data_IF_345501730035
#
_entry.id   IF_345501730035
#
_cell.length_a   1.000
_cell.length_b   1.000
_cell.length_c   1.000
_cell.angle_alpha   90.00
_cell.angle_beta   90.00
_cell.angle_gamma   90.00
#
_symmetry.space_group_name_H-M   'P 1'
#
loop_
_entity.id
_entity.type
_entity.pdbx_description
1 polymer ?
#
# COMPACT_ATOMS: atom_id res chain seq x y z
N UNK A 1 -9.81 -24.96 -1.64
CA UNK A 1 -10.46 -23.98 -0.91
C UNK A 1 -11.04 -22.79 -1.39
N UNK A 2 -11.55 -22.30 -0.60
CA UNK A 2 -12.29 -20.96 -0.73
C UNK A 2 -12.40 -20.05 0.21
N UNK A 3 -11.78 -18.99 -0.22
CA UNK A 3 -11.55 -17.84 0.55
C UNK A 3 -12.79 -16.26 0.29
N UNK A 4 -13.55 -16.28 1.41
CA UNK A 4 -13.29 -14.60 1.65
C UNK A 4 -12.64 -13.33 1.87
N UNK A 5 -12.42 -12.24 1.08
CA UNK A 5 -11.96 -11.48 1.39
C UNK A 5 -12.60 -10.12 2.32
N UNK A 6 -12.53 -9.90 3.20
CA UNK A 6 -13.22 -8.74 3.56
C UNK A 6 -12.44 -7.63 4.22
N UNK A 7 -12.58 -6.53 3.44
CA UNK A 7 -12.59 -5.18 3.15
C UNK A 7 -13.11 -3.60 3.59
N UNK A 8 -12.73 -2.95 4.67
CA UNK A 8 -13.26 -1.81 5.06
C UNK A 8 -14.17 -1.22 3.66
N UNK A 9 -13.38 -0.74 2.42
CA UNK A 9 -13.70 -0.46 1.34
C UNK A 9 -12.95 -0.22 0.03
N UNK A 10 -13.09 -0.22 -1.42
CA UNK A 10 -12.70 -0.11 -2.28
C UNK A 10 -12.09 0.68 -2.63
N UNK A 11 -11.79 1.82 -2.33
CA UNK A 11 -11.26 3.10 -3.38
C UNK A 11 -9.60 2.95 -3.81
N UNK A 12 -9.22 4.22 -4.19
CA UNK A 12 -7.77 3.98 -4.64
C UNK A 12 -7.06 4.50 -3.53
N UNK A 13 -6.67 3.13 -3.29
CA UNK A 13 -5.53 3.12 -1.74
C UNK A 13 -4.38 1.65 -2.38
N UNK A 14 -2.98 1.93 -1.80
CA UNK A 14 -2.17 0.75 -1.98
C UNK A 14 -2.41 -0.76 -1.42
N UNK A 15 -3.60 -0.45 -0.40
CA UNK A 15 -3.94 -1.77 0.14
C UNK A 15 -4.50 -2.59 -0.81
N UNK A 16 -6.06 -1.60 -1.30
CA UNK A 16 -6.63 -2.31 -2.17
C UNK A 16 -6.36 -2.74 -3.92
N UNK A 17 -5.42 -2.11 -4.14
CA UNK A 17 -4.91 -2.37 -5.33
C UNK A 17 -3.72 -3.73 -5.03
N UNK A 18 -3.45 -3.69 -4.27
CA UNK A 18 -2.63 -5.05 -3.67
C UNK A 18 -3.40 -6.33 -3.68
N UNK A 19 -4.44 -5.77 -2.73
CA UNK A 19 -5.70 -7.25 -2.69
C UNK A 19 -5.77 -7.32 -4.36
N UNK A 20 -6.62 -6.50 -4.62
CA UNK A 20 -6.90 -6.88 -6.68
C UNK A 20 -5.71 -7.51 -7.28
N UNK A 21 -4.34 -7.29 -6.67
CA UNK A 21 -3.18 -8.12 -7.22
C UNK A 21 -2.99 -9.33 -7.13
N UNK A 22 -3.13 -9.33 -5.65
CA UNK A 22 -2.93 -10.85 -4.87
C UNK A 22 -3.87 -12.18 -5.11
N UNK A 23 -5.26 -11.25 -5.62
CA UNK A 23 -6.29 -12.25 -6.00
C UNK A 23 -5.91 -12.60 -7.37
N UNK A 24 -5.61 -12.24 -8.06
CA UNK A 24 -4.86 -12.77 -9.59
C UNK A 24 -4.28 -13.60 -9.75
N UNK A 25 -3.15 -13.63 -7.99
CA UNK A 25 -2.54 -14.59 -8.52
C UNK A 25 -2.51 -15.79 -7.55
N UNK A 26 -3.39 -15.93 -6.38
CA UNK A 26 -4.10 -16.49 -5.65
C UNK A 26 -4.37 -18.24 -6.30
N UNK A 27 -3.96 -19.09 -5.90
CA UNK A 27 -4.95 -20.26 -6.46
C UNK A 27 -5.80 -21.13 -5.86
N UNK A 28 -6.85 -20.20 -5.45
CA UNK A 28 -7.81 -20.51 -4.54
C UNK A 28 -8.59 -19.29 -5.10
N UNK A 29 -10.37 -19.75 -4.84
CA UNK A 29 -11.74 -19.57 -5.41
C UNK A 29 -11.40 -18.11 -3.83
N UNK A 30 -12.07 -16.81 -4.34
CA UNK A 30 -11.71 -15.76 -4.04
C UNK A 30 -13.05 -15.31 -4.08
N UNK A 31 -14.19 -14.05 -2.92
CA UNK A 31 -15.24 -13.66 -3.12
C UNK A 31 -14.84 -12.18 -2.60
N UNK A 32 -15.16 -11.10 -2.53
CA UNK A 32 -14.72 -10.13 -1.84
C UNK A 32 -16.29 -9.46 -0.75
N UNK A 33 -15.77 -9.27 0.02
CA UNK A 33 -16.99 -8.34 0.87
C UNK A 33 -16.37 -6.66 1.15
N UNK A 34 -17.30 -5.96 0.74
CA UNK A 34 -16.74 -4.73 1.15
C UNK A 34 -17.41 -4.36 2.24
N UNK A 35 -16.76 -3.68 3.58
CA UNK A 35 -17.76 -3.35 4.61
C UNK A 35 -18.76 -2.26 4.12
N UNK A 36 -18.41 -0.98 3.63
CA UNK A 36 -18.77 0.26 3.12
C UNK A 36 -18.40 0.46 1.78
N UNK A 37 -18.59 1.39 0.86
CA UNK A 37 -18.12 1.92 -0.53
C UNK A 37 -17.54 0.96 -1.49
N UNK A 38 -17.98 0.08 -1.87
CA UNK A 38 -17.37 -0.68 -3.13
C UNK A 38 -16.52 -0.01 -4.21
N UNK A 39 -16.41 1.14 -3.88
CA UNK A 39 -15.08 2.08 -5.11
C UNK A 39 -14.80 1.47 -6.66
N UNK A 40 -14.16 2.65 -6.91
CA UNK A 40 -13.28 1.81 -8.52
C UNK A 40 -12.69 0.75 -8.47
N UNK A 41 -11.76 0.50 -7.61
CA UNK A 41 -11.60 -1.19 -7.66
C UNK A 41 -11.85 -1.93 -7.52
N UNK A 42 -13.50 -2.26 -7.42
CA UNK A 42 -14.60 -3.43 -7.39
C UNK A 42 -14.64 -3.58 -8.54
N UNK A 43 -14.73 -2.58 -10.16
CA UNK A 43 -14.95 -2.88 -10.97
C UNK A 43 -14.22 -3.29 -11.71
N UNK A 44 -12.62 -3.30 -11.28
CA UNK A 44 -11.61 -3.99 -11.57
C UNK A 44 -11.36 -5.85 -11.06
N UNK A 45 -11.92 -5.73 -9.86
CA UNK A 45 -12.03 -7.51 -9.30
C UNK A 45 -13.02 -8.52 -10.11
N UNK A 46 -14.05 -7.53 -10.68
CA UNK A 46 -15.53 -7.80 -11.19
C UNK A 46 -14.74 -8.63 -12.64
N UNK A 47 -14.30 -7.69 -12.95
CA UNK A 47 -13.67 -7.50 -14.64
C UNK A 47 -12.58 -9.02 -14.72
N UNK A 48 -11.65 -8.96 -13.48
CA UNK A 48 -11.15 -10.06 -13.24
C UNK A 48 -12.06 -11.68 -12.91
N UNK A 49 -13.04 -11.79 -12.55
CA UNK A 49 -13.78 -12.62 -12.88
C UNK A 49 -14.38 -13.00 -10.81
N UNK A 50 -13.70 -11.94 -9.97
CA UNK A 50 -14.04 -11.83 -8.55
C UNK A 50 -15.38 -11.82 -8.27
N UNK A 51 -16.19 -11.71 -7.63
CA UNK A 51 -17.36 -11.84 -7.03
C UNK A 51 -17.20 -10.92 -6.14
N UNK A 52 -17.49 -9.45 -6.13
CA UNK A 52 -17.79 -8.44 -4.77
C UNK A 52 -18.74 -7.95 -4.31
N UNK A 53 -19.28 -8.16 -3.03
CA UNK A 53 -20.76 -7.53 -2.77
C UNK A 53 -20.08 -6.71 -1.24
N UNK A 54 -21.31 -5.89 -1.53
CA UNK A 54 -21.33 -4.58 -0.43
C UNK A 54 -22.25 -5.14 0.66
N UNK A 55 -21.82 -5.11 1.79
CA UNK A 55 -22.46 -4.81 3.51
C UNK A 55 -23.33 -4.00 3.54
N UNK A 56 -23.23 -2.79 2.75
CA UNK A 56 -23.89 -1.69 3.55
C UNK A 56 -23.75 -1.41 4.45
N UNK A 57 -22.41 -0.99 5.67
CA UNK A 57 -22.37 -1.01 6.47
C UNK A 57 -23.26 0.57 6.75
N UNK A 58 -23.49 1.21 7.59
CA UNK A 58 -23.85 2.57 7.51
C UNK A 58 -23.30 3.38 8.35
N UNK A 59 -22.20 2.77 9.35
CA UNK A 59 -21.01 3.72 10.55
C UNK A 59 -20.34 2.62 11.12
N UNK A 60 -19.32 3.20 11.62
CA UNK A 60 -18.68 2.20 12.92
C UNK A 60 -19.44 1.88 13.79
N UNK A 61 -20.67 2.24 13.71
CA UNK A 61 -21.34 1.49 15.10
C UNK A 61 -22.83 0.65 14.61
N UNK A 62 -22.97 0.36 13.14
CA UNK A 62 -23.33 -0.63 13.00
C UNK A 62 -23.37 -1.68 13.09
N UNK A 63 -23.69 -2.20 14.33
CA UNK A 63 -23.17 -3.40 14.86
C UNK A 63 -24.01 -4.59 14.52
N UNK A 64 -25.09 -4.16 13.53
CA UNK A 64 -26.04 -4.97 13.29
C UNK A 64 -25.03 -5.58 11.61
N UNK A 65 -23.92 -4.90 11.13
CA UNK A 65 -22.77 -5.97 10.32
C UNK A 65 -22.72 -6.91 10.91
N UNK A 66 -22.40 -7.16 11.86
CA UNK A 66 -21.70 -8.26 12.25
C UNK A 66 -22.77 -9.55 12.39
N UNK A 67 -23.40 -9.41 12.33
CA UNK A 67 -24.76 -10.60 12.15
C UNK A 67 -25.35 -10.46 10.73
N UNK A 68 -25.29 -9.72 9.94
CA UNK A 68 -25.32 -9.92 8.13
C UNK A 68 -23.90 -10.42 7.79
N UNK A 69 -22.76 -9.98 7.70
CA UNK A 69 -21.35 -10.77 7.76
C UNK A 69 -21.16 -12.45 8.09
N UNK A 70 -21.65 -12.32 9.52
CA UNK A 70 -21.81 -13.86 9.60
C UNK A 70 -22.54 -15.02 9.21
N UNK A 71 -23.72 -14.24 8.83
CA UNK A 71 -25.03 -14.99 7.92
C UNK A 71 -24.39 -15.33 6.48
N UNK A 72 -23.65 -14.18 6.13
CA UNK A 72 -23.15 -14.34 4.55
C UNK A 72 -21.72 -15.47 4.69
N UNK A 73 -20.90 -15.42 5.42
CA UNK A 73 -19.73 -16.25 6.05
C UNK A 73 -20.51 -17.68 5.63
N UNK A 74 -21.64 -18.18 6.19
CA UNK A 74 -22.11 -19.14 7.06
C UNK A 74 -22.65 -19.42 5.12
N UNK A 75 -23.46 -18.87 4.52
CA UNK A 75 -24.29 -19.16 3.54
C UNK A 75 -22.76 -19.50 2.21
N UNK A 76 -21.86 -19.00 2.38
CA UNK A 76 -20.77 -18.92 1.57
C UNK A 76 -20.26 -19.50 1.22
N UNK A 77 -20.18 -20.83 2.55
CA UNK A 77 -19.43 -22.14 2.88
C UNK A 77 -17.97 -21.97 2.53
N UNK A 78 -17.60 -21.10 2.88
CA UNK A 78 -15.91 -20.06 3.40
C UNK A 78 -14.85 -21.21 4.17
N UNK A 79 -13.88 -21.77 3.57
CA UNK A 79 -13.25 -22.66 4.48
C UNK A 79 -12.40 -21.50 5.17
N UNK A 80 -11.96 -20.03 4.72
CA UNK A 80 -10.89 -19.21 5.31
C UNK A 80 -11.48 -17.95 5.17
N UNK A 81 -11.53 -16.78 5.90
CA UNK A 81 -11.66 -15.11 5.95
C UNK A 81 -11.04 -14.55 5.94
N UNK A 82 -10.59 -13.82 5.29
CA UNK A 82 -9.29 -12.92 5.11
C UNK A 82 -9.63 -11.44 5.40
N UNK A 83 -9.43 -10.90 6.24
CA UNK A 83 -9.81 -9.74 6.54
C UNK A 83 -8.61 -8.40 6.27
N UNK A 84 -8.65 -7.06 5.97
CA UNK A 84 -8.20 -6.32 5.67
C UNK A 84 -8.58 -5.11 5.92
N UNK A 85 -7.63 -4.09 6.64
CA UNK A 85 -8.00 -3.10 7.32
C UNK A 85 -8.67 -3.27 8.45
N UNK A 86 -8.29 -1.79 9.59
CA UNK A 86 -8.45 -2.03 10.63
C UNK A 86 -10.35 -2.42 10.92
N UNK A 87 -10.79 -1.73 10.59
CA UNK A 87 -12.58 -2.02 10.86
C UNK A 87 -12.65 -3.41 10.07
N UNK A 88 -12.17 -3.87 8.93
CA UNK A 88 -12.92 -4.96 8.60
C UNK A 88 -12.29 -6.12 9.31
N UNK A 89 -10.96 -5.73 10.34
CA UNK A 89 -10.17 -6.75 10.99
C UNK A 89 -11.48 -6.95 12.39
N UNK A 90 -11.96 -5.54 12.97
CA UNK A 90 -12.79 -5.90 13.76
C UNK A 90 -14.19 -6.59 13.89
N UNK A 91 -14.74 -6.33 12.49
CA UNK A 91 -15.87 -6.68 12.61
C UNK A 91 -15.92 -8.25 11.59
N UNK A 92 -14.61 -8.39 11.10
CA UNK A 92 -14.09 -9.64 10.27
C UNK A 92 -14.43 -10.71 10.85
N UNK A 93 -13.37 -10.77 12.19
CA UNK A 93 -12.84 -11.40 13.15
C UNK A 93 -14.19 -11.65 13.96
N UNK A 94 -14.73 -11.27 14.16
CA UNK A 94 -15.99 -11.03 15.18
C UNK A 94 -16.94 -12.05 14.35
N UNK A 95 -17.46 -11.98 13.66
CA UNK A 95 -18.33 -12.25 12.37
C UNK A 95 -18.26 -13.72 11.62
N UNK A 96 -16.60 -14.09 11.73
CA UNK A 96 -16.18 -15.18 11.40
C UNK A 96 -15.79 -16.07 12.52
N UNK A 97 -15.97 -16.25 13.85
CA UNK A 97 -16.10 -16.45 15.22
C UNK A 97 -17.45 -16.81 15.48
N UNK A 98 -18.09 -16.27 14.69
CA UNK A 98 -19.70 -16.41 15.19
C UNK A 98 -20.01 -17.26 14.24
N UNK A 99 -19.22 -17.33 12.67
CA UNK A 99 -19.69 -18.25 11.73
C UNK A 99 -19.05 -19.38 11.57
N UNK A 100 -18.46 -19.92 12.99
CA UNK A 100 -17.58 -21.06 13.24
C UNK A 100 -16.42 -21.27 11.96
N UNK A 101 -15.84 -20.23 11.31
CA UNK A 101 -15.56 -19.80 10.24
C UNK A 101 -13.65 -19.54 10.31
N UNK A 102 -12.48 -20.19 10.21
CA UNK A 102 -11.21 -19.66 10.33
C UNK A 102 -11.26 -17.95 9.40
N UNK A 103 -10.27 -17.50 10.62
CA UNK A 103 -9.58 -15.86 10.42
C UNK A 103 -8.31 -16.10 10.36
N UNK A 104 -7.83 -15.49 9.24
CA UNK A 104 -6.99 -14.43 8.99
C UNK A 104 -6.42 -12.96 8.20
N UNK A 105 -6.14 -12.15 9.33
CA UNK A 105 -5.77 -10.87 9.18
C UNK A 105 -4.69 -9.98 8.18
N UNK A 106 -4.75 -8.66 7.44
CA UNK A 106 -3.39 -8.20 7.38
C UNK A 106 -3.73 -6.73 7.51
N UNK A 107 -2.34 -6.46 8.16
CA UNK A 107 -2.31 -5.34 8.66
C UNK A 107 -1.58 -4.94 7.78
N UNK A 108 -1.77 -3.40 7.07
CA UNK A 108 -1.32 -2.73 5.35
C UNK A 108 -1.08 -1.07 6.23
N UNK A 109 -1.75 -0.47 7.46
CA UNK A 109 -1.55 0.57 7.61
C UNK A 109 -1.63 1.26 8.85
N UNK A 110 -0.78 0.19 9.97
CA UNK A 110 -0.23 0.50 10.92
C UNK A 110 0.74 1.16 11.10
N UNK A 111 0.47 2.39 11.80
CA UNK A 111 1.54 3.54 12.21
C UNK A 111 1.74 3.69 13.32
N UNK A 112 2.77 4.40 13.71
CA UNK A 112 3.46 4.29 15.48
C UNK A 112 2.12 5.46 15.85
N UNK A 113 1.98 6.47 15.29
CA UNK A 113 0.24 7.37 16.18
C UNK A 113 -0.82 7.22 15.46
N UNK A 114 -1.11 6.43 14.46
CA UNK A 114 -2.34 6.57 13.64
C UNK A 114 -2.14 5.09 12.97
N UNK A 115 -3.94 4.54 12.68
CA UNK A 115 -4.16 3.30 11.97
C UNK A 115 -5.25 4.10 10.21
N UNK A 116 -4.45 4.16 9.41
CA UNK A 116 -5.49 4.02 8.45
C UNK A 116 -5.73 5.43 8.59
N UNK A 117 -4.74 6.28 8.57
CA UNK A 117 -5.04 8.05 8.87
C UNK A 117 -6.22 8.95 9.81
N UNK A 118 -6.29 7.52 10.99
CA UNK A 118 -6.88 8.42 12.25
C UNK A 118 -6.17 8.16 13.39
N UNK A 119 -5.66 9.00 14.30
CA UNK A 119 -5.03 8.89 15.60
C UNK A 119 -5.24 7.77 16.17
N UNK A 120 -4.34 6.97 16.64
CA UNK A 120 -4.20 5.53 17.22
C UNK A 120 -4.89 5.92 18.62
N UNK A 121 -5.96 5.24 19.21
CA UNK A 121 -6.18 6.11 20.63
C UNK A 121 -5.90 4.40 21.40
N UNK A 122 -6.75 4.62 22.56
CA UNK A 122 -6.27 3.49 23.94
C UNK A 122 -7.30 2.37 23.78
N UNK A 123 -8.27 2.78 23.13
CA UNK A 123 -9.23 2.53 22.71
C UNK A 123 -9.42 1.44 21.73
N UNK A 124 -8.82 2.17 20.49
CA UNK A 124 -8.30 1.34 19.30
C UNK A 124 -8.11 0.28 19.39
N UNK A 125 -6.59 0.35 19.72
CA UNK A 125 -5.86 -0.87 20.28
C UNK A 125 -6.43 -1.93 21.16
N UNK A 126 -6.77 -1.28 22.24
CA UNK A 126 -7.99 -2.48 22.81
C UNK A 126 -8.62 -3.37 22.25
N UNK A 127 -9.20 -2.36 21.42
CA UNK A 127 -10.27 -3.12 20.24
C UNK A 127 -9.68 -4.42 19.41
N UNK A 128 -8.51 -3.79 19.26
CA UNK A 128 -7.91 -4.28 17.97
C UNK A 128 -7.58 -6.24 18.76
N UNK A 129 -6.94 -5.38 19.89
CA UNK A 129 -5.83 -6.62 20.63
C UNK A 129 -6.98 -7.69 20.94
N UNK A 130 -8.22 -7.22 21.56
CA UNK A 130 -9.15 -8.23 21.81
C UNK A 130 -9.62 -9.21 20.78
N UNK A 131 -9.91 -8.46 19.72
CA UNK A 131 -10.45 -9.45 18.20
C UNK A 131 -9.46 -9.86 17.28
N UNK A 132 -8.02 -9.75 18.44
CA UNK A 132 -7.20 -10.64 17.56
C UNK A 132 -7.37 -11.26 17.76
N UNK A 133 -7.58 -11.83 19.13
CA UNK A 133 -7.08 -13.28 20.03
C UNK A 133 -8.57 -14.78 19.28
N UNK A 134 -9.46 -13.46 18.53
CA UNK A 134 -10.39 -14.44 17.57
C UNK A 134 -9.73 -15.15 16.47
N UNK A 135 -8.73 -14.76 15.92
CA UNK A 135 -8.35 -15.12 14.94
C UNK A 135 -6.80 -16.24 14.59
N UNK A 136 -7.07 -16.69 13.85
CA UNK A 136 -5.80 -17.65 13.64
C UNK A 136 -4.79 -16.97 13.70
N UNK A 137 -4.27 -16.19 12.66
CA UNK A 137 -3.14 -15.33 12.41
C UNK A 137 -3.08 -13.95 11.70
N UNK A 138 -2.01 -13.17 12.01
CA UNK A 138 -2.12 -11.85 11.39
C UNK A 138 -0.55 -11.85 10.80
N UNK A 139 -1.29 -11.30 9.30
CA UNK A 139 -0.13 -11.17 8.27
C UNK A 139 0.47 -9.50 8.63
N UNK A 140 1.48 -9.25 9.05
CA UNK A 140 2.31 -8.18 8.56
C UNK A 140 2.86 -7.81 7.42
N UNK A 141 2.42 -6.48 6.36
CA UNK A 141 2.95 -6.53 5.17
C UNK A 141 4.57 -6.08 5.57
N UNK A 142 5.14 -5.81 6.17
CA UNK A 142 6.71 -5.29 6.40
C UNK A 142 7.03 -5.88 7.72
N UNK A 143 8.65 -5.92 8.02
CA UNK A 143 8.93 -6.34 9.37
C UNK A 143 8.85 -5.39 10.47
N UNK A 144 9.12 -4.06 9.77
CA UNK A 144 8.21 -2.74 10.22
C UNK A 144 6.79 -2.62 10.97
N UNK A 145 6.29 -3.01 10.24
CA UNK A 145 4.36 -3.45 10.44
C UNK A 145 4.79 -4.46 12.19
N UNK A 146 5.28 -5.60 11.54
CA UNK A 146 5.53 -7.15 12.74
C UNK A 146 6.20 -6.47 13.67
N UNK A 147 6.88 -5.36 13.89
CA UNK A 147 7.57 -4.92 14.94
C UNK A 147 6.38 -4.07 15.99
N UNK A 148 5.54 -3.58 15.09
CA UNK A 148 4.44 -2.60 15.92
C UNK A 148 3.46 -3.45 15.91
N UNK A 149 3.06 -4.48 15.75
CA UNK A 149 2.25 -5.58 16.11
C UNK A 149 2.62 -6.23 17.57
N UNK A 150 3.93 -6.60 17.27
CA UNK A 150 4.29 -6.86 18.64
C UNK A 150 4.58 -5.63 19.96
N UNK A 151 4.79 -4.83 19.67
CA UNK A 151 4.99 -3.52 20.35
C UNK A 151 3.31 -3.59 21.29
N UNK A 152 2.47 -3.87 20.08
CA UNK A 152 0.99 -3.38 20.75
C UNK A 152 1.03 -4.41 21.60
N UNK A 153 1.25 -5.79 21.39
CA UNK A 153 1.50 -6.98 22.38
C UNK A 153 0.47 -8.27 21.53
N UNK A 154 0.59 -8.22 20.37
CA UNK A 154 0.21 -9.33 19.64
C UNK A 154 1.01 -10.12 19.87
N UNK A 155 1.13 -11.61 20.07
CA UNK A 155 2.05 -12.53 20.64
C UNK A 155 2.84 -13.31 19.17
N UNK A 156 4.08 -13.38 18.81
CA UNK A 156 5.03 -13.00 17.80
C UNK A 156 4.44 -14.55 17.04
N UNK A 157 4.46 -15.68 18.04
CA UNK A 157 3.87 -16.87 16.85
C UNK A 157 2.43 -16.99 16.24
N UNK A 158 1.71 -15.30 16.37
CA UNK A 158 0.40 -15.37 15.65
C UNK A 158 0.88 -14.41 14.34
N UNK A 159 1.83 -13.71 14.36
CA UNK A 159 2.33 -13.13 13.13
C UNK A 159 3.32 -13.21 12.57
N UNK A 160 3.04 -13.32 11.39
CA UNK A 160 3.61 -13.61 9.80
C UNK A 160 3.68 -12.86 8.50
N UNK A 161 4.86 -12.36 8.70
CA UNK A 161 5.15 -11.35 7.36
C UNK A 161 5.38 -11.95 6.19
N UNK A 162 4.88 -11.19 5.63
CA UNK A 162 4.15 -10.95 4.17
C UNK A 162 3.98 -9.82 3.38
N UNK A 163 5.36 -9.84 2.78
CA UNK A 163 5.94 -8.58 2.51
C UNK A 163 4.68 -8.26 1.21
N UNK A 164 3.84 -6.96 0.69
CA UNK A 164 2.89 -6.76 -0.30
C UNK A 164 3.93 -6.85 -1.40
N UNK A 165 3.85 -7.25 -2.51
CA UNK A 165 3.92 -7.87 -3.48
C UNK A 165 3.63 -6.84 -4.94
N UNK A 166 4.72 -6.49 -6.25
CA UNK A 166 4.41 -6.12 -7.12
C UNK A 166 3.97 -7.09 -8.60
N UNK A 167 3.79 -6.91 -9.83
CA UNK A 167 3.88 -7.26 -10.81
C UNK A 167 5.00 -6.95 -11.29
N UNK A 168 6.47 -6.95 -11.54
CA UNK A 168 7.55 -6.49 -11.98
C UNK A 168 7.47 -6.23 -13.57
N UNK A 169 6.49 -6.84 -14.16
CA UNK A 169 6.61 -6.41 -15.63
C UNK A 169 5.66 -5.23 -15.90
N UNK A 170 4.87 -5.43 -15.13
CA UNK A 170 3.83 -4.52 -15.68
C UNK A 170 4.70 -2.65 -14.93
N UNK A 171 5.67 -2.72 -14.41
CA UNK A 171 6.75 -1.47 -14.35
C UNK A 171 7.80 -1.37 -14.93
N UNK A 172 8.08 -2.87 -15.76
CA UNK A 172 9.27 -2.42 -16.74
C UNK A 172 9.50 -1.06 -17.92
N UNK A 173 10.31 -0.39 -17.84
CA UNK A 173 10.74 0.96 -18.30
C UNK A 173 10.35 0.63 -20.02
N UNK A 174 9.28 1.38 -20.44
CA UNK A 174 9.30 1.41 -21.97
C UNK A 174 9.15 2.79 -22.50
N UNK A 175 10.34 2.88 -23.25
CA UNK A 175 10.27 4.22 -24.12
C UNK A 175 9.18 4.75 -25.15
N UNK A 176 8.64 3.85 -25.67
CA UNK A 176 7.27 4.24 -26.34
C UNK A 176 6.29 4.57 -25.13
N UNK A 177 6.06 4.05 -23.76
CA UNK A 177 5.35 4.81 -22.99
C UNK A 177 5.88 6.27 -22.72
N UNK A 178 7.29 6.30 -22.29
CA UNK A 178 7.78 7.54 -21.71
C UNK A 178 7.67 8.62 -22.90
N UNK A 179 7.55 8.44 -24.29
CA UNK A 179 7.09 9.59 -24.97
C UNK A 179 5.76 9.77 -25.35
N UNK A 180 4.91 8.81 -25.42
CA UNK A 180 3.73 9.21 -25.42
C UNK A 180 3.24 9.80 -24.12
N UNK A 181 3.03 9.44 -23.03
CA UNK A 181 2.86 10.03 -21.83
C UNK A 181 3.80 11.70 -21.36
N UNK A 182 4.97 11.23 -21.46
CA UNK A 182 5.45 13.08 -21.76
C UNK A 182 4.42 14.04 -22.58
N UNK A 183 4.33 13.49 -23.74
CA UNK A 183 3.56 14.30 -24.60
C UNK A 183 2.23 14.60 -24.43
N UNK A 184 1.82 13.60 -23.88
CA UNK A 184 0.09 13.66 -23.05
C UNK A 184 0.15 14.91 -21.85
N UNK A 185 1.16 14.57 -21.13
CA UNK A 185 1.38 15.56 -19.95
C UNK A 185 2.30 16.95 -19.99
N UNK A 186 2.35 17.36 -21.70
CA UNK A 186 3.12 18.16 -21.56
C UNK A 186 4.15 18.77 -21.24
N UNK A 187 4.94 17.43 -21.02
CA UNK A 187 5.80 17.46 -20.64
C UNK A 187 7.32 17.72 -21.79
N UNK A 188 8.40 18.76 -21.53
CA UNK A 188 9.46 18.85 -22.64
C UNK A 188 9.98 17.22 -22.49
N UNK A 189 10.78 16.71 -24.00
CA UNK A 189 11.57 15.81 -23.97
C UNK A 189 13.01 15.81 -23.15
N UNK A 190 13.25 17.02 -23.17
CA UNK A 190 14.69 16.94 -22.15
C UNK A 190 14.65 17.18 -20.89
N UNK A 191 13.57 17.80 -20.25
CA UNK A 191 13.21 18.47 -19.38
C UNK A 191 13.60 17.07 -18.13
N UNK A 192 14.41 17.46 -17.16
CA UNK A 192 14.62 16.57 -15.72
C UNK A 192 13.02 16.49 -15.04
N UNK A 193 12.49 15.14 -14.80
CA UNK A 193 11.12 15.11 -14.44
C UNK A 193 11.22 14.53 -13.30
N UNK A 194 10.91 14.59 -11.99
CA UNK A 194 10.43 14.27 -10.58
C UNK A 194 9.30 13.75 -10.71
N UNK A 195 9.02 12.38 -10.17
CA UNK A 195 7.66 11.46 -9.87
C UNK A 195 7.45 11.49 -8.34
N UNK A 196 6.11 11.36 -8.10
CA UNK A 196 5.85 11.26 -6.67
C UNK A 196 4.26 10.57 -6.91
N UNK A 197 4.13 9.67 -6.16
CA UNK A 197 3.11 8.82 -6.18
C UNK A 197 2.09 8.60 -5.02
N UNK A 198 0.66 8.64 -4.74
CA UNK A 198 0.71 8.30 -2.93
C UNK A 198 -0.57 9.09 -3.15
N UNK A 199 -1.46 8.55 -2.18
CA UNK A 199 -2.50 9.80 -1.33
C UNK A 199 -2.15 10.88 -0.91
N UNK A 200 -2.79 12.44 -1.36
CA UNK A 200 -2.75 13.56 -0.97
C UNK A 200 -2.83 13.57 0.45
N UNK A 201 -1.98 13.31 1.21
CA UNK A 201 -1.93 13.46 2.78
C UNK A 201 -1.16 13.90 3.40
N UNK A 202 -0.95 14.47 4.08
CA UNK A 202 0.13 15.21 5.58
C UNK A 202 1.43 14.44 5.36
N UNK A 203 1.24 13.09 5.54
CA UNK A 203 2.13 12.37 6.32
C UNK A 203 3.22 11.97 5.20
N UNK A 204 2.51 12.15 3.59
CA UNK A 204 3.32 12.25 2.68
C UNK A 204 4.19 12.97 2.17
N UNK A 205 3.92 14.23 2.44
CA UNK A 205 4.75 15.41 2.35
C UNK A 205 5.55 15.68 1.13
N UNK A 206 4.06 15.71 0.33
CA UNK A 206 4.49 16.20 -1.20
C UNK A 206 4.45 17.66 -1.45
N UNK A 207 4.24 18.57 0.30
CA UNK A 207 4.75 19.66 0.06
C UNK A 207 6.53 20.22 -0.38
N UNK A 208 7.40 19.22 0.14
CA UNK A 208 8.67 18.87 -0.08
C UNK A 208 9.42 18.97 -1.35
N UNK A 209 8.30 18.00 -2.04
CA UNK A 209 8.92 17.74 -3.49
C UNK A 209 8.81 19.47 -4.07
N UNK A 210 6.70 20.23 -4.13
CA UNK A 210 6.76 21.19 -4.33
C UNK A 210 8.37 22.36 -4.31
N UNK A 211 8.39 22.08 -3.01
CA UNK A 211 9.68 23.15 -2.53
C UNK A 211 10.87 23.13 -3.34
N UNK A 212 11.29 21.76 -3.49
CA UNK A 212 12.28 21.31 -3.82
C UNK A 212 12.14 21.58 -5.48
N UNK A 213 11.27 21.90 -6.24
CA UNK A 213 11.26 21.61 -7.44
C UNK A 213 11.30 23.08 -7.45
N UNK A 214 10.84 23.85 -6.80
CA UNK A 214 10.29 25.41 -7.21
C UNK A 214 11.88 26.04 -7.05
N UNK A 215 12.83 25.43 -6.05
CA UNK A 215 14.42 25.61 -6.16
C UNK A 215 15.44 25.11 -7.11
N UNK A 216 14.72 24.55 -7.98
CA UNK A 216 15.46 24.01 -8.78
C UNK A 216 15.19 24.42 -10.52
N UNK A 217 15.81 25.24 -10.95
CA UNK A 217 15.60 26.08 -12.31
C UNK A 217 15.29 24.61 -13.20
N UNK A 218 14.28 24.69 -14.40
CA UNK A 218 14.41 23.40 -15.42
C UNK A 218 13.65 22.56 -14.79
N UNK A 219 13.62 22.29 -13.26
CA UNK A 219 13.12 20.77 -12.86
C UNK A 219 11.28 20.73 -13.08
N UNK A 220 11.15 19.79 -13.47
CA UNK A 220 9.69 19.28 -13.52
C UNK A 220 9.24 18.64 -12.80
N UNK A 221 7.39 18.33 -12.25
CA UNK A 221 7.05 17.51 -11.22
C UNK A 221 5.88 17.44 -11.59
N UNK A 222 5.82 15.85 -11.66
CA UNK A 222 3.98 14.94 -11.66
C UNK A 222 4.04 14.47 -10.42
N UNK A 223 2.75 14.63 -9.84
CA UNK A 223 2.43 13.81 -8.56
C UNK A 223 1.05 12.98 -8.90
N UNK A 224 0.93 11.99 -8.83
CA UNK A 224 0.10 10.89 -9.17
C UNK A 224 -0.88 10.66 -8.43
N UNK A 225 -1.92 11.22 -7.80
CA UNK A 225 -3.19 10.81 -6.60
C UNK A 225 -4.05 11.56 -6.52
N UNK A 226 -4.36 11.45 -5.37
CA UNK A 226 -5.74 13.16 -4.85
C UNK A 226 -5.62 12.40 -3.12
N UNK A 227 -6.49 13.43 -2.75
CA UNK A 227 -6.67 13.69 -1.78
C UNK A 227 -6.43 14.94 -0.86
N UNK A 228 -6.95 14.79 0.19
CA UNK A 228 -7.49 16.57 1.45
C UNK A 228 -6.11 17.21 1.01
N UNK A 229 -5.34 17.06 0.56
CA UNK A 229 -4.17 17.93 0.58
C UNK A 229 -4.13 18.91 -0.39
N UNK A 230 -4.70 18.45 -1.92
CA UNK A 230 -4.67 18.25 -3.40
C UNK A 230 -5.20 20.11 -3.60
N UNK A 231 -5.92 20.98 -3.29
CA UNK A 231 -5.94 22.29 -2.96
C UNK A 231 -4.72 23.06 -2.01
N UNK A 232 -4.26 22.75 -1.19
CA UNK A 232 -3.36 23.05 -0.49
C UNK A 232 -1.86 23.00 -1.09
N UNK A 233 -1.69 21.98 -1.63
CA UNK A 233 -0.77 21.53 -2.80
C UNK A 233 -0.19 22.28 -3.84
N UNK A 234 -1.75 22.77 -4.53
CA UNK A 234 -1.86 23.55 -6.24
C UNK A 234 -1.59 25.20 -5.09
N UNK A 235 -2.15 25.45 -4.31
CA UNK A 235 -2.00 27.06 -3.83
C UNK A 235 -0.31 26.89 -3.08
N UNK A 236 0.24 26.14 -2.91
CA UNK A 236 1.57 26.22 -2.74
C UNK A 236 2.60 26.55 -3.92
N UNK A 237 1.96 25.99 -4.84
CA UNK A 237 2.41 25.73 -6.30
C UNK A 237 2.31 26.93 -7.09
N UNK A 238 1.07 27.59 -6.90
CA UNK A 238 0.93 29.19 -6.99
C UNK A 238 1.71 29.90 -6.44
N UNK A 239 1.82 30.30 -5.24
CA UNK A 239 2.37 30.79 -4.06
C UNK A 239 3.97 30.88 -4.74
N UNK A 240 4.53 29.76 -4.82
CA UNK A 240 5.83 29.63 -5.16
C UNK A 240 5.90 29.95 -6.56
N UNK A 241 5.67 30.24 -7.43
CA UNK A 241 5.34 30.34 -9.08
C UNK A 241 5.70 29.52 -10.07
N UNK A 242 5.10 27.91 -9.32
CA UNK A 242 6.04 27.03 -10.17
C UNK A 242 4.71 26.19 -11.07
N UNK A 243 3.63 26.89 -10.73
CA UNK A 243 2.31 25.54 -11.32
C UNK A 243 2.48 25.56 -13.15
N UNK A 244 3.17 25.87 -13.53
CA UNK A 244 3.27 25.74 -15.05
C UNK A 244 4.12 24.67 -14.92
N UNK A 245 5.26 24.32 -14.05
CA UNK A 245 5.97 22.89 -14.51
C UNK A 245 5.49 21.49 -13.19
N UNK A 246 4.19 21.76 -12.83
CA UNK A 246 3.42 20.45 -12.04
C UNK A 246 2.65 19.97 -12.63
N UNK A 247 2.02 18.55 -13.00
CA UNK A 247 1.39 17.63 -13.38
C UNK A 247 0.56 17.50 -12.39
N UNK A 248 -0.96 17.68 -11.67
CA UNK A 248 -1.45 16.70 -10.74
C UNK A 248 -2.51 16.02 -11.60
N UNK A 249 -2.03 14.82 -11.28
CA UNK A 249 -2.81 13.76 -12.56
C UNK A 249 -4.04 13.41 -11.69
N UNK A 250 -4.33 13.27 -10.28
CA UNK A 250 -5.59 12.95 -9.70
C UNK A 250 -5.44 11.67 -9.57
N UNK A 251 -6.18 10.77 -9.23
CA UNK A 251 -5.98 9.31 -9.19
C UNK A 251 -6.08 8.84 -10.66
N UNK A 252 -5.02 7.76 -10.52
CA UNK A 252 -4.18 7.37 -11.75
C UNK A 252 -5.07 5.41 -12.30
N UNK A 253 -5.45 5.12 -13.09
CA UNK A 253 -5.52 4.25 -13.13
C UNK A 253 -7.11 3.73 -13.31
N UNK A 254 -7.64 4.77 -13.00
CA UNK A 254 -9.29 4.82 -13.00
C UNK A 254 -10.02 4.39 -14.79
N UNK A 255 -11.07 4.17 -15.30
CA UNK A 255 -11.25 4.01 -16.79
C UNK A 255 -11.37 5.86 -16.64
N UNK A 256 -10.50 6.63 -17.49
CA UNK A 256 -10.58 7.98 -17.57
C UNK A 256 -8.92 8.34 -18.19
N UNK A 257 -8.94 9.87 -18.41
CA UNK A 257 -8.04 10.11 -19.37
C UNK A 257 -6.36 10.17 -18.75
N UNK A 258 -6.50 9.93 -17.44
CA UNK A 258 -4.88 9.80 -16.55
C UNK A 258 -4.49 8.69 -17.30
N UNK A 259 -2.85 9.22 -17.38
CA UNK A 259 -2.55 7.72 -17.30
C UNK A 259 -1.91 6.64 -15.77
N UNK A 260 -1.88 5.25 -16.53
CA UNK A 260 -1.27 4.73 -15.30
C UNK A 260 -0.64 4.63 -14.84
N UNK A 261 -0.19 4.00 -13.84
CA UNK A 261 1.14 4.22 -12.92
C UNK A 261 2.46 4.05 -13.60
N UNK A 262 2.46 2.67 -14.02
CA UNK A 262 3.82 2.08 -15.11
C UNK A 262 3.86 3.31 -16.00
N UNK A 263 2.49 4.33 -16.88
CA UNK A 263 2.93 5.18 -17.74
C UNK A 263 3.80 6.28 -17.44
N UNK A 264 3.21 6.90 -16.01
CA UNK A 264 3.80 8.28 -15.11
C UNK A 264 5.18 7.55 -14.66
N UNK A 265 5.71 6.24 -14.33
CA UNK A 265 7.05 5.92 -13.79
C UNK A 265 7.89 5.68 -14.85
N UNK A 266 7.33 5.53 -16.40
CA UNK A 266 8.06 5.57 -17.49
C UNK A 266 8.50 7.11 -17.98
N UNK A 267 7.39 7.77 -17.60
CA UNK A 267 7.63 9.47 -18.09
C UNK A 267 8.71 9.95 -16.92
N UNK A 268 8.92 9.72 -16.00
CA UNK A 268 9.58 10.55 -15.19
C UNK A 268 10.98 10.01 -15.24
N UNK A 269 12.20 11.04 -14.21
CA UNK A 269 13.77 10.44 -14.55
C UNK A 269 14.34 9.84 -12.86
N UNK A 270 13.58 10.60 -12.10
CA UNK A 270 13.71 10.36 -10.41
C UNK A 270 12.25 10.12 -9.59
N UNK A 271 12.69 9.06 -8.88
CA UNK A 271 11.20 9.42 -8.12
C UNK A 271 11.53 9.48 -6.54
N UNK A 272 10.73 10.32 -6.11
CA UNK A 272 10.64 11.04 -4.91
C UNK A 272 9.20 10.43 -3.75
N UNK A 273 10.10 9.58 -2.42
CA UNK A 273 9.25 9.24 -1.53
C UNK A 273 9.33 10.31 -0.60
N UNK A 274 8.92 11.32 0.14
CA UNK A 274 9.08 11.98 1.31
C UNK A 274 8.40 11.97 2.24
N UNK A 275 7.38 10.49 2.45
CA UNK A 275 7.00 10.46 3.22
C UNK A 275 7.51 10.02 4.96
N UNK A 276 6.79 10.49 6.17
CA UNK A 276 7.32 10.40 7.36
C UNK A 276 7.26 9.22 8.28
N UNK A 277 6.25 8.36 7.46
CA UNK A 277 5.77 7.18 7.65
C UNK A 277 5.45 6.33 6.59
N UNK A 278 5.93 5.10 6.78
CA UNK A 278 5.49 3.56 5.92
C UNK A 278 5.15 2.83 6.65
N UNK A 279 3.64 2.40 6.33
CA UNK A 279 3.64 0.38 6.62
C UNK A 279 4.92 -0.54 5.69
N UNK A 280 4.83 0.08 4.29
CA UNK A 280 5.52 -0.47 3.53
C UNK A 280 6.05 -0.04 2.78
N UNK A 281 6.20 1.12 1.45
CA UNK A 281 6.42 1.91 0.52
C UNK A 281 6.44 1.04 -1.13
N UNK A 282 4.70 0.65 -1.13
CA UNK A 282 4.43 -0.05 -2.91
C UNK A 282 5.07 0.88 -4.05
N UNK A 283 5.20 2.12 -4.04
CA UNK A 283 5.52 3.12 -4.93
C UNK A 283 6.77 2.96 -5.14
N UNK A 284 7.38 3.19 -4.00
CA UNK A 284 9.03 2.62 -4.36
C UNK A 284 9.26 1.51 -4.51
N UNK A 285 9.09 0.85 -4.75
CA UNK A 285 9.33 -0.92 -5.10
C UNK A 285 9.12 -0.66 -6.67
N UNK A 286 7.73 -0.06 -6.42
CA UNK A 286 7.53 0.05 -8.68
C UNK A 286 8.48 1.29 -8.99
N UNK A 287 8.67 2.14 -8.54
CA UNK A 287 9.47 2.75 -9.27
C UNK A 287 11.11 2.26 -9.05
N UNK A 288 11.69 1.64 -8.34
CA UNK A 288 12.67 0.48 -8.65
C UNK A 288 12.82 -0.30 -9.78
N UNK A 289 11.33 -1.00 -9.63
CA UNK A 289 11.00 -1.96 -10.81
C UNK A 289 10.98 -1.88 -12.21
N UNK A 290 11.02 0.03 -12.17
CA UNK A 290 10.99 0.61 -13.24
C UNK A 290 11.95 1.16 -13.88
N UNK A 291 13.10 0.79 -12.75
CA UNK A 291 14.72 0.93 -13.20
C UNK A 291 14.69 2.94 -12.99
N UNK A 292 14.03 3.30 -11.95
CA UNK A 292 14.14 4.40 -11.47
C UNK A 292 14.85 5.03 -10.37
N UNK A 293 16.42 6.31 -10.32
CA UNK A 293 16.80 6.24 -9.16
C UNK A 293 15.37 6.97 -8.08
N UNK A 294 16.05 6.80 -6.89
CA UNK A 294 14.66 6.62 -5.59
C UNK A 294 15.36 7.66 -4.76
N UNK A 295 14.34 8.64 -4.57
CA UNK A 295 14.91 9.68 -2.91
C UNK A 295 13.59 9.11 -2.24
N UNK A 296 14.28 8.50 -0.80
CA UNK A 296 13.23 8.29 0.05
C UNK A 296 13.59 8.57 1.47
N UNK A 297 12.48 9.23 2.20
CA UNK A 297 12.89 9.03 3.79
C UNK A 297 12.22 7.91 4.63
N UNK A 298 10.94 7.75 4.79
CA UNK A 298 10.72 6.33 5.37
C UNK A 298 10.49 5.27 4.20
N UNK A 299 11.03 4.47 4.10
CA UNK A 299 10.66 3.01 3.46
C UNK A 299 10.80 1.42 3.74
N UNK A 300 10.01 0.97 4.67
CA UNK A 300 10.25 -0.22 5.38
C UNK A 300 10.69 -1.28 4.17
N UNK A 301 9.82 -1.61 2.63
CA UNK A 301 10.37 -1.83 1.58
C UNK A 301 11.72 -1.83 1.46
N UNK A 302 12.86 -1.24 1.56
CA UNK A 302 14.42 -0.90 1.72
C UNK A 302 14.55 -1.34 2.94
N UNK A 303 14.31 -0.89 3.97
CA UNK A 303 14.59 -0.63 5.42
C UNK A 303 15.02 -2.06 5.99
N UNK A 304 13.79 -3.10 5.97
CA UNK A 304 13.64 -4.17 5.96
C UNK A 304 14.44 -5.13 5.66
N UNK A 305 15.36 -4.99 4.43
CA UNK A 305 16.47 -5.50 3.98
C UNK A 305 17.25 -5.85 4.07
N UNK A 306 17.60 -7.44 4.74
CA UNK A 306 18.50 -7.68 5.58
C UNK A 306 20.21 -7.24 4.86
N UNK A 307 20.61 -6.85 3.15
CA UNK A 307 21.53 -6.43 2.55
C UNK A 307 21.48 -5.20 2.64
N UNK A 308 22.19 -4.83 2.56
CA UNK A 308 23.19 -2.87 2.48
C UNK A 308 22.09 -2.42 1.87
N UNK A 309 23.00 -1.40 1.37
CA UNK A 309 22.57 -0.07 0.97
C UNK A 309 21.69 -0.73 -0.85
N UNK A 310 20.35 -0.33 -1.04
CA UNK A 310 19.72 -0.66 -2.43
C UNK A 310 20.20 -0.10 -3.24
N UNK A 311 20.91 -0.22 -4.47
CA UNK A 311 21.76 0.17 -5.63
C UNK A 311 20.51 1.55 -6.03
N UNK A 312 20.96 2.69 -6.81
CA UNK A 312 20.17 3.36 -7.18
C UNK A 312 19.09 4.49 -6.12
N UNK A 313 18.63 4.04 -4.57
CA UNK A 313 18.27 4.91 -3.39
C UNK A 313 19.05 5.80 -3.21
N UNK A 314 18.35 6.93 -2.50
CA UNK A 314 19.43 8.07 -1.61
C UNK A 314 18.26 7.83 -0.37
N UNK A 315 18.54 8.05 0.97
CA UNK A 315 17.94 8.28 1.83
C UNK A 315 17.79 9.92 1.88
N UNK A 316 17.24 10.76 2.77
CA UNK A 316 16.88 11.50 3.24
C UNK A 316 16.06 11.60 4.77
N UNK A 317 16.67 12.92 5.65
CA UNK A 317 16.20 12.64 7.03
C UNK A 317 16.45 12.21 7.94
N UNK A 318 18.26 11.38 7.58
CA UNK A 318 18.56 10.66 8.61
C UNK A 318 20.20 11.51 9.16
N UNK A 319 20.42 12.69 8.45
CA UNK A 319 21.48 12.97 9.09
C UNK A 319 21.79 13.89 10.00
N UNK A 320 20.51 14.58 10.13
CA UNK A 320 20.76 15.69 11.65
C UNK A 320 19.45 15.80 11.82
N UNK A 321 18.64 15.74 13.03
CA UNK A 321 17.32 16.63 13.19
C UNK A 321 17.50 17.57 13.23
N UNK A 322 18.40 18.54 12.96
CA UNK A 322 18.54 20.02 12.67
C UNK A 322 18.71 20.35 11.07
N UNK A 323 18.72 19.48 9.96
CA UNK A 323 18.13 19.64 8.73
C UNK A 323 17.02 19.87 8.14
N UNK A 324 17.11 20.91 7.34
CA UNK A 324 15.93 21.33 6.86
C UNK A 324 15.71 20.13 5.65
N UNK A 325 14.29 19.21 5.44
CA UNK A 325 14.39 17.66 4.39
C UNK A 325 14.39 18.53 3.54
N UNK A 326 13.76 19.89 3.22
CA UNK A 326 13.42 20.73 1.92
C UNK A 326 15.05 21.07 1.07
N UNK A 327 16.06 21.46 2.17
CA UNK A 327 17.00 21.74 1.62
C UNK A 327 18.05 20.25 1.17
N UNK A 328 17.78 18.82 2.08
CA UNK A 328 18.32 17.46 1.30
C UNK A 328 18.22 17.30 0.53
N UNK A 329 16.49 16.92 0.10
CA UNK A 329 15.65 16.33 -0.74
C UNK A 329 16.13 17.81 -2.30
N UNK A 330 16.25 18.85 -1.76
CA UNK A 330 16.51 20.01 -3.23
C UNK A 330 18.02 19.73 -3.57
N UNK A 331 19.27 18.98 -2.60
CA UNK A 331 20.54 18.76 -2.83
C UNK A 331 20.45 17.30 -3.76
N UNK A 332 19.69 16.69 -3.22
CA UNK A 332 20.05 15.29 -3.61
C UNK A 332 19.18 15.25 -5.13
N UNK A 333 18.21 15.65 -5.49
CA UNK A 333 17.48 16.26 -6.63
C UNK A 333 18.26 17.26 -7.97
N UNK A 334 18.86 18.04 -7.05
CA UNK A 334 20.04 18.73 -8.00
C UNK A 334 21.44 17.42 -8.35
N UNK A 335 21.95 16.97 -7.19
CA UNK A 335 22.76 16.20 -7.65
C UNK A 335 22.58 15.02 -8.66
N UNK A 336 20.90 14.41 -8.98
CA UNK A 336 20.55 13.73 -10.18
C UNK A 336 20.56 14.49 -11.40
N UNK A 337 20.37 15.44 -11.07
CA UNK A 337 19.99 16.61 -12.46
C UNK A 337 21.09 16.57 -13.29
N UNK A 338 22.23 17.41 -12.76
CA UNK A 338 23.60 17.09 -12.44
C UNK A 338 24.32 15.78 -13.37
N UNK A 339 24.09 14.94 -12.69
CA UNK A 339 24.94 13.63 -13.22
C UNK A 339 24.04 12.64 -14.75
N UNK A 340 22.72 13.63 -14.53
CA UNK A 340 22.27 12.76 -16.36
C UNK A 340 21.72 11.62 -15.45
N UNK A 341 19.89 11.83 -14.80
CA UNK A 341 19.80 11.15 -14.36
C UNK A 341 19.41 9.63 -15.42
N UNK A 342 20.00 8.55 -15.44
CA UNK A 342 20.01 7.41 -16.09
C UNK A 342 19.07 6.35 -15.42
N UNK A 343 18.79 5.72 -16.47
CA UNK A 343 17.52 4.69 -15.93
C UNK A 343 18.80 3.30 -15.53
N UNK A 344 18.72 2.51 -14.05
CA UNK A 344 18.86 1.75 -13.80
C UNK A 344 18.68 0.47 -14.11
N UNK A 345 19.31 -0.95 -13.93
CA UNK A 345 18.70 -1.83 -13.64
C UNK A 345 18.20 -2.15 -12.61
N UNK A 346 16.63 -2.80 -12.43
CA UNK A 346 16.19 -2.84 -11.20
C UNK A 346 17.31 -3.74 -11.06
N UNK A 347 17.48 -2.97 -9.12
CA UNK A 347 17.90 -3.53 -8.23
C UNK A 347 17.25 -4.96 -7.52
N UNK A 348 17.86 -6.47 -7.79
CA UNK A 348 17.96 -7.80 -7.19
C UNK A 348 16.82 -8.19 -5.98
N UNK A 349 17.08 -6.29 -5.14
CA UNK A 349 16.33 -6.69 -3.90
C UNK A 349 14.65 -6.46 -4.24
N UNK A 350 14.29 -6.04 -5.27
CA UNK A 350 13.08 -5.74 -6.02
C UNK A 350 12.55 -6.98 -6.06
N UNK A 351 12.99 -8.17 -6.75
CA UNK A 351 12.49 -9.71 -7.05
C UNK A 351 12.18 -10.10 -5.53
N UNK A 352 12.54 -9.31 -4.35
CA UNK A 352 11.81 -10.02 -3.11
C UNK A 352 10.57 -10.07 -3.08
N UNK A 353 9.86 -8.76 -3.52
CA UNK A 353 8.56 -8.20 -3.68
C UNK A 353 7.54 -8.83 -4.93
N UNK A 354 8.05 -9.59 -6.07
CA UNK A 354 7.70 -11.06 -6.59
C UNK A 354 6.20 -10.89 -5.93
N UNK A 355 5.02 -10.80 -6.77
CA UNK A 355 3.81 -11.04 -6.56
C UNK A 355 2.99 -12.32 -5.94
N UNK A 356 4.14 -13.56 -6.83
CA UNK A 356 4.03 -14.66 -7.07
C UNK A 356 4.90 -15.33 -5.86
N UNK A 357 5.88 -14.43 -4.62
CA UNK A 357 6.33 -14.60 -4.06
C UNK A 357 5.51 -14.74 -2.65
N UNK A 358 4.93 -13.41 -2.50
CA UNK A 358 3.64 -12.83 -1.52
C UNK A 358 2.32 -14.10 -1.32
N UNK A 359 1.87 -14.27 -2.67
CA UNK A 359 0.88 -15.39 -2.81
C UNK A 359 1.16 -16.73 -2.36
N UNK A 360 2.40 -16.92 -2.54
CA UNK A 360 2.73 -18.38 -2.04
C UNK A 360 3.34 -18.47 -0.49
N UNK A 361 4.05 -16.98 -0.02
CA UNK A 361 3.94 -17.08 1.27
C UNK A 361 2.63 -16.73 2.40
N UNK A 362 1.82 -16.46 1.23
CA UNK A 362 0.11 -16.05 2.06
C UNK A 362 -0.35 -17.30 2.01
N UNK A 363 -0.18 -18.75 1.08
CA UNK A 363 -0.95 -19.94 0.93
C UNK A 363 -0.63 -20.93 1.98
N UNK A 364 0.94 -20.27 2.51
CA UNK A 364 1.74 -21.25 3.44
C UNK A 364 0.89 -20.64 4.83
N UNK A 365 0.65 -19.09 5.18
CA UNK A 365 -0.29 -18.90 6.39
C UNK A 365 -1.84 -19.51 6.06
N UNK A 366 -2.25 -19.80 5.32
CA UNK A 366 -3.64 -19.88 4.80
C UNK A 366 -3.62 -21.50 5.54
N UNK A 367 -2.40 -22.39 4.79
CA UNK A 367 -2.92 -23.78 5.51
C UNK A 367 -2.10 -24.21 6.73
N UNK A 368 -1.65 -23.36 7.16
CA UNK A 368 -1.28 -23.37 8.80
C UNK A 368 -2.59 -22.91 9.58
N UNK A 369 -3.09 -21.67 9.11
CA UNK A 369 -4.85 -21.55 9.80
C UNK A 369 -5.60 -22.30 10.02
N UNK A 370 -5.74 -22.91 8.79
CA UNK A 370 -7.02 -23.85 8.51
C UNK A 370 -6.33 -25.22 9.42
N UNK A 371 -5.40 -26.11 9.03
CA UNK A 371 -4.36 -27.02 10.00
C UNK A 371 -4.96 -26.78 11.02
N UNK A 372 -4.71 -25.81 11.99
CA UNK A 372 -4.40 -25.54 13.26
C UNK A 372 -6.06 -25.54 14.17
N UNK A 373 -7.05 -24.72 12.88
CA UNK A 373 -8.13 -25.23 13.40
C UNK A 373 -8.63 -26.98 13.41
N UNK A 374 -8.52 -27.62 12.54
CA UNK A 374 -8.94 -29.08 12.58
C UNK A 374 -8.17 -29.64 13.93
N UNK A 375 -7.41 -29.51 13.94
CA UNK A 375 -6.40 -30.30 15.46
C UNK A 375 -7.01 -29.95 16.52
N UNK A 376 -8.20 -29.93 17.13
CA UNK A 376 -8.93 -29.54 18.16
C UNK A 376 -10.24 -29.73 18.15
N UNK A 377 -11.29 -30.52 18.96
CA UNK A 377 -10.78 -30.93 20.85
C UNK A 377 -10.80 -32.71 20.91
N UNK A 378 -9.88 -33.53 20.64
CA UNK A 378 -10.07 -34.58 21.80
C UNK A 378 -9.33 -34.99 22.19
N UNK A 379 -8.18 -34.40 22.70
CA UNK A 379 -6.78 -34.95 23.66
C UNK A 379 -6.97 -33.87 25.15
N UNK A 380 -8.20 -33.37 25.70
CA UNK A 380 -8.53 -32.63 26.56
C UNK A 380 -9.54 -33.15 27.24
N UNK A 381 -9.60 -34.35 27.76
CA UNK A 381 -10.14 -35.44 29.09
C UNK A 381 -9.15 -36.43 28.83
N UNK A 382 -8.76 -36.71 30.28
CA UNK A 382 -9.07 -37.17 31.03
C UNK A 382 -7.24 -37.38 32.10
N UNK A 383 -7.28 -37.59 33.49
CA UNK A 383 -6.96 -36.49 34.64
C UNK A 383 -5.79 -36.91 34.80
#
# INVERSE_FOLDING_TARGET
>A
MRALHVITGLGVGGAEQQLRLLLRHLPVRCDVVTLTNPGAVAAGLRADGVRVQDLGMRSNRDLGAVPRLARLIRRGSYDLVHTHLYRACVYGRIAARLAGTTVVSTEHSLGRAEIEGRPLTRGTRELYLRTERLGAATVAVSETVAGRLRAWGVPAARIHTVPNGIDMTAFRFDEGRRRSTRALLGLPTTAFVVGGVGRLVPGKRFDLLIRAVAALPGAWLVLAGDGPESEALRALAARLGVTGRIRFLGECGAAGAAPGIPEVLSAVDTFVSASREEAFGLAVVEALAAGLPVVHAACPAIEDLPAGPVPGTTRIGSTSAAADPTEELTAALRHRMESGARRLPPPPAVGHYDIRLSSRRLMDVYAQAVDATTVTPTERAHP
#
